data_IF_863671705978
#
_entry.id   IF_863671705978
#
_cell.length_a   1.000
_cell.length_b   1.000
_cell.length_c   1.000
_cell.angle_alpha   90.00
_cell.angle_beta   90.00
_cell.angle_gamma   90.00
#
_symmetry.space_group_name_H-M   'P 1'
#
loop_
_entity.id
_entity.type
_entity.pdbx_description
1 polymer ?
#
# COMPACT_ATOMS: atom_id res chain seq x y z
N UNK A 1 -3.19 -9.92 -4.06
CA UNK A 1 -4.64 -9.69 -4.06
C UNK A 1 -4.75 -9.84 -6.14
N UNK A 2 -5.87 -10.94 -6.22
CA UNK A 2 -6.14 -10.96 -7.89
C UNK A 2 -7.00 -9.39 -8.18
N UNK A 3 -6.70 -8.29 -9.20
CA UNK A 3 -7.14 -7.77 -9.78
C UNK A 3 -8.10 -8.01 -10.72
N UNK A 4 -9.73 -7.59 -11.14
CA UNK A 4 -10.00 -7.64 -12.69
C UNK A 4 -9.27 -7.44 -13.83
N UNK A 5 -9.51 -8.51 -14.51
CA UNK A 5 -8.58 -7.93 -15.73
C UNK A 5 -9.22 -6.95 -16.47
N UNK A 6 -10.08 -6.69 -16.86
CA UNK A 6 -11.45 -5.84 -17.52
C UNK A 6 -10.85 -3.88 -16.93
N UNK A 7 -10.29 -3.24 -17.80
CA UNK A 7 -10.38 -1.88 -18.06
C UNK A 7 -9.57 -1.56 -16.33
N UNK A 8 -8.02 -1.87 -16.38
CA UNK A 8 -7.12 -1.98 -14.96
C UNK A 8 -6.62 -0.49 -15.63
N UNK A 9 -7.07 0.38 -15.03
CA UNK A 9 -6.81 2.01 -15.38
C UNK A 9 -6.40 3.13 -14.56
N UNK A 10 -6.09 3.97 -13.93
CA UNK A 10 -5.70 5.07 -13.54
C UNK A 10 -7.08 5.25 -12.27
N UNK A 11 -8.12 4.42 -12.33
CA UNK A 11 -9.39 5.21 -11.25
C UNK A 11 -9.08 3.38 -10.73
N UNK A 12 -9.10 2.74 -11.13
CA UNK A 12 -9.15 0.99 -11.05
C UNK A 12 -8.18 1.63 -9.91
N UNK A 13 -6.81 1.42 -10.05
CA UNK A 13 -5.74 1.65 -9.39
C UNK A 13 -5.52 2.08 -8.17
N UNK A 14 -6.47 3.35 -8.43
CA UNK A 14 -6.50 4.37 -6.94
C UNK A 14 -7.63 3.68 -5.88
N UNK A 15 -8.59 3.14 -6.59
CA UNK A 15 -9.60 1.92 -6.26
C UNK A 15 -8.87 1.03 -5.14
N UNK A 16 -7.90 0.32 -5.42
CA UNK A 16 -6.93 -0.45 -5.02
C UNK A 16 -6.05 -0.23 -3.50
N UNK A 17 -5.25 0.70 -4.01
CA UNK A 17 -4.35 1.47 -3.04
C UNK A 17 -5.20 2.19 -1.52
N UNK A 18 -6.92 2.81 -2.19
CA UNK A 18 -7.45 3.34 -1.15
C UNK A 18 -8.16 2.47 -0.42
N UNK A 19 -8.41 0.57 -0.55
CA UNK A 19 -8.89 -0.12 0.03
C UNK A 19 -7.67 -0.50 0.57
N UNK A 20 -6.33 -0.38 0.76
CA UNK A 20 -5.20 -0.98 1.16
C UNK A 20 -4.93 -0.08 2.57
N UNK A 21 -5.22 1.38 2.19
CA UNK A 21 -4.94 2.47 2.93
C UNK A 21 -5.95 2.32 3.90
N UNK A 22 -7.08 2.21 3.62
CA UNK A 22 -8.58 2.13 4.42
C UNK A 22 -8.41 0.89 5.64
N UNK A 23 -7.51 -0.31 5.12
CA UNK A 23 -7.96 -1.07 6.19
C UNK A 23 -6.50 -0.86 7.30
N UNK A 24 -5.79 -0.54 6.12
CA UNK A 24 -4.25 0.40 7.42
C UNK A 24 -4.84 1.29 8.69
N UNK A 25 -5.43 2.00 8.10
CA UNK A 25 -6.34 3.34 9.11
C UNK A 25 -6.74 2.91 10.16
N UNK A 26 -7.94 1.64 9.44
CA UNK A 26 -8.62 1.10 10.42
C UNK A 26 -7.95 -0.21 11.63
N UNK A 27 -6.84 -0.09 11.56
CA UNK A 27 -6.07 -0.88 12.23
C UNK A 27 -6.58 -2.56 11.62
N UNK A 28 -7.19 -2.46 10.71
CA UNK A 28 -7.42 -4.06 10.27
C UNK A 28 -6.46 -4.78 9.06
N UNK A 29 -5.29 -4.69 10.24
CA UNK A 29 -3.74 -5.27 9.52
C UNK A 29 -3.89 -6.81 8.97
N UNK A 30 -4.90 -7.48 10.04
CA UNK A 30 -4.66 -9.03 9.21
C UNK A 30 -5.63 -9.40 7.88
N UNK A 31 -6.63 -8.42 7.89
CA UNK A 31 -7.65 -8.13 6.62
C UNK A 31 -6.36 -7.44 5.30
N UNK A 32 -5.47 -6.97 5.61
CA UNK A 32 -4.70 -6.13 4.85
C UNK A 32 -3.88 -7.27 4.67
N UNK A 33 -2.95 -7.37 5.52
CA UNK A 33 -2.20 -8.53 5.23
C UNK A 33 -3.01 -10.01 4.59
N UNK A 34 -3.90 -10.24 4.86
CA UNK A 34 -4.38 -11.92 3.83
C UNK A 34 -4.96 -11.33 2.62
N UNK A 35 -5.22 -10.31 2.27
CA UNK A 35 -5.64 -9.98 0.96
C UNK A 35 -4.45 -9.14 0.20
N UNK A 36 -3.50 -8.74 0.23
CA UNK A 36 -2.27 -8.12 -0.06
C UNK A 36 -1.25 -8.48 0.06
N UNK A 37 -1.01 -9.53 1.08
CA UNK A 37 0.33 -9.76 1.63
C UNK A 37 1.13 -8.95 1.91
N UNK A 38 2.74 -9.01 2.05
CA UNK A 38 3.25 -7.53 2.30
C UNK A 38 4.75 -8.54 1.57
N UNK A 39 4.95 -7.26 0.56
CA UNK A 39 6.55 -7.83 -0.26
C UNK A 39 7.22 -7.38 0.46
N UNK A 40 7.75 -6.65 1.63
CA UNK A 40 8.41 -6.30 2.49
C UNK A 40 8.70 -7.18 3.82
N UNK A 41 8.00 -8.07 4.04
CA UNK A 41 8.15 -9.13 5.40
C UNK A 41 9.17 -9.37 5.16
N UNK A 42 10.12 -10.22 4.39
CA UNK A 42 11.69 -10.34 4.78
C UNK A 42 11.54 -11.82 5.12
N UNK A 43 10.89 -12.65 5.46
CA UNK A 43 10.67 -13.59 6.02
C UNK A 43 9.63 -13.53 7.62
N UNK A 44 9.36 -12.79 7.80
CA UNK A 44 8.29 -12.20 9.05
C UNK A 44 6.94 -12.78 8.03
N UNK A 45 5.96 -13.19 9.02
CA UNK A 45 4.74 -13.01 9.08
C UNK A 45 3.86 -11.14 9.00
N UNK A 46 3.30 -12.11 7.66
CA UNK A 46 3.11 -10.44 7.36
C UNK A 46 2.31 -9.14 7.81
N UNK A 47 1.18 -9.96 8.59
CA UNK A 47 0.70 -9.02 9.42
C UNK A 47 1.21 -8.54 10.87
N UNK A 48 2.37 -9.39 10.85
CA UNK A 48 3.70 -8.47 11.91
C UNK A 48 4.36 -7.28 11.29
N UNK A 49 4.74 -7.64 10.01
CA UNK A 49 5.51 -6.97 9.33
C UNK A 49 4.89 -5.36 9.06
N UNK A 50 3.95 -5.93 8.69
CA UNK A 50 2.96 -4.65 8.23
C UNK A 50 3.04 -3.62 9.66
N UNK A 51 2.21 -4.28 11.18
CA UNK A 51 2.25 -3.20 12.03
C UNK A 51 4.01 -3.36 12.88
N UNK A 52 4.83 -3.95 12.53
CA UNK A 52 6.41 -3.28 12.78
C UNK A 52 6.54 -1.95 12.17
N UNK A 53 6.56 -2.42 10.98
CA UNK A 53 7.12 -1.29 9.86
C UNK A 53 6.13 0.13 10.14
N UNK A 54 5.04 0.02 10.29
CA UNK A 54 3.89 1.21 10.41
C UNK A 54 4.50 1.67 12.26
N UNK A 55 4.76 0.75 12.94
CA UNK A 55 4.94 1.45 14.23
C UNK A 55 6.56 2.11 14.42
N UNK A 56 7.64 1.73 13.46
CA UNK A 56 8.70 2.19 13.16
C UNK A 56 9.01 3.87 12.66
N UNK A 57 7.60 3.80 11.54
CA UNK A 57 7.35 4.69 11.05
C UNK A 57 7.20 5.91 11.78
N UNK A 58 5.88 5.12 13.13
CA UNK A 58 5.43 6.54 13.68
C UNK A 58 6.29 6.64 14.60
N UNK A 59 6.85 6.14 15.32
CA UNK A 59 8.35 6.34 15.89
C UNK A 59 8.57 7.05 15.78
N UNK A 60 9.09 7.09 14.63
CA UNK A 60 10.24 7.82 13.61
C UNK A 60 10.10 9.21 13.58
N UNK A 61 8.82 9.61 13.28
CA UNK A 61 8.11 10.77 12.87
C UNK A 61 7.87 11.39 14.46
N UNK A 62 7.55 10.37 15.27
CA UNK A 62 7.12 11.05 16.58
C UNK A 62 5.30 11.16 16.65
N UNK A 63 4.79 10.12 15.42
CA UNK A 63 3.76 10.41 16.00
C UNK A 63 3.07 9.36 16.38
N UNK A 64 1.43 10.14 17.43
CA UNK A 64 1.13 8.25 17.96
C UNK A 64 -0.39 7.53 17.10
N UNK A 65 -0.31 7.88 15.79
CA UNK A 65 -1.09 7.08 14.97
C UNK A 65 -0.90 8.04 13.69
N UNK A 66 -2.09 7.09 12.41
CA UNK A 66 -2.53 7.96 11.27
C UNK A 66 -3.53 9.09 11.58
N UNK A 67 -3.73 9.54 10.83
CA UNK A 67 -4.63 10.75 10.56
C UNK A 67 -5.71 10.30 8.79
N UNK A 68 -6.15 9.61 9.02
CA UNK A 68 -7.62 9.25 7.93
C UNK A 68 -8.13 10.04 7.40
N UNK A 69 -8.23 10.72 5.94
CA UNK A 69 -8.83 11.83 5.29
C UNK A 69 -9.77 10.92 4.22
N UNK A 70 -11.22 10.69 4.05
CA UNK A 70 -11.63 10.72 2.65
C UNK A 70 -11.13 11.06 1.55
N UNK A 71 -10.34 12.55 1.34
CA UNK A 71 -9.74 12.94 -0.03
C UNK A 71 -8.09 12.46 0.55
N UNK A 72 -7.23 11.54 0.22
CA UNK A 72 -6.14 10.98 0.08
C UNK A 72 -5.79 11.49 -1.58
N UNK A 73 -4.46 11.67 -1.85
CA UNK A 73 -3.90 11.87 -2.79
C UNK A 73 -3.24 10.75 -2.90
N UNK A 74 -3.49 9.99 -4.23
CA UNK A 74 -3.10 8.56 -5.14
C UNK A 74 -2.31 9.13 -6.08
N UNK A 75 -1.20 8.65 -6.50
CA UNK A 75 -0.54 8.61 -7.56
C UNK A 75 -0.56 7.25 -7.81
N UNK A 76 -0.42 7.00 -9.68
CA UNK A 76 -0.34 6.06 -9.97
C UNK A 76 0.78 5.89 -11.25
N UNK A 77 1.59 4.86 -11.10
CA UNK A 77 2.84 5.03 -11.90
C UNK A 77 2.75 3.81 -12.66
N UNK A 78 2.42 4.12 -13.79
CA UNK A 78 3.43 2.33 -14.84
C UNK A 78 4.15 2.55 -15.18
N UNK A 79 4.24 1.14 -15.65
CA UNK A 79 5.79 1.07 -15.72
C UNK A 79 6.11 0.18 -17.07
N UNK A 80 7.14 0.14 -18.25
CA UNK A 80 7.10 -0.35 -19.36
C UNK A 80 7.26 -1.21 -18.93
N UNK A 81 7.02 -2.61 -19.80
CA UNK A 81 7.31 -4.14 -20.08
C UNK A 81 8.94 -4.27 -19.53
N UNK A 82 8.65 -4.95 -18.45
CA UNK A 82 10.19 -5.19 -17.77
C UNK A 82 10.15 -6.76 -17.50
N UNK A 83 11.31 -7.45 -16.80
CA UNK A 83 11.67 -8.52 -16.91
C UNK A 83 10.63 -9.19 -15.32
N UNK A 84 10.73 -8.45 -14.47
CA UNK A 84 10.04 -8.68 -13.45
C UNK A 84 8.57 -8.52 -13.01
N UNK A 85 7.69 -8.45 -14.29
CA UNK A 85 6.36 -8.14 -14.55
C UNK A 85 5.70 -6.84 -13.72
N UNK A 86 6.42 -6.05 -13.85
CA UNK A 86 5.68 -4.71 -13.27
C UNK A 86 5.13 -4.20 -14.01
N UNK A 87 3.84 -3.83 -13.27
CA UNK A 87 2.48 -3.15 -14.16
C UNK A 87 2.31 -1.34 -13.72
N UNK A 88 2.10 -1.52 -12.87
CA UNK A 88 2.12 -0.26 -11.64
C UNK A 88 2.48 0.13 -10.52
N UNK A 89 2.41 0.84 -9.64
CA UNK A 89 2.77 1.03 -9.12
C UNK A 89 1.76 2.04 -8.52
N UNK A 90 1.01 2.30 -7.07
CA UNK A 90 0.16 3.12 -6.77
C UNK A 90 0.74 3.66 -4.95
N UNK A 91 1.06 4.73 -5.37
CA UNK A 91 1.49 5.58 -3.78
C UNK A 91 0.17 6.76 -3.17
N UNK A 92 0.39 6.20 -1.74
CA UNK A 92 -0.28 7.12 -1.09
C UNK A 92 0.11 7.48 0.52
N UNK A 93 0.42 8.97 0.00
CA UNK A 93 0.39 9.45 1.97
C UNK A 93 -0.09 9.76 2.58
N UNK A 94 -0.09 8.82 3.90
CA UNK A 94 -1.02 9.26 4.63
C UNK A 94 -0.70 10.09 5.75
N UNK A 95 -1.23 11.31 6.15
CA UNK A 95 -1.04 12.60 7.18
C UNK A 95 -1.46 11.85 8.86
N UNK A 96 -0.07 12.00 9.38
CA UNK A 96 -0.30 11.61 10.63
C UNK A 96 -0.84 12.62 12.03
N UNK A 97 -1.46 12.29 12.84
CA UNK A 97 -2.02 12.62 14.00
C UNK A 97 -0.95 13.84 15.00
N UNK A 98 -1.24 14.81 15.38
CA UNK A 98 -0.52 16.15 15.95
C UNK A 98 0.42 16.51 15.35
N UNK A 99 1.72 16.16 14.25
CA UNK A 99 2.72 16.80 13.43
C UNK A 99 2.45 17.03 12.73
N UNK A 100 3.83 17.36 11.58
CA UNK A 100 3.68 17.27 10.16
C UNK A 100 4.49 16.32 9.70
N UNK A 101 3.85 15.46 8.47
CA UNK A 101 4.81 14.46 8.15
C UNK A 101 3.70 13.29 7.81
N UNK A 102 3.70 12.27 7.27
CA UNK A 102 3.16 11.23 6.67
C UNK A 102 3.70 9.71 6.39
N UNK A 103 3.32 8.76 6.56
CA UNK A 103 2.95 7.50 5.94
C UNK A 103 3.02 7.49 4.36
N UNK A 104 4.16 6.83 3.91
CA UNK A 104 4.01 6.63 2.72
C UNK A 104 3.49 4.90 2.39
N UNK A 105 2.57 4.86 1.83
CA UNK A 105 2.29 3.45 1.34
C UNK A 105 2.20 2.95 0.05
N UNK A 106 3.02 1.73 -0.15
CA UNK A 106 2.80 1.43 -1.46
C UNK A 106 2.76 -0.06 -1.79
N UNK A 107 1.76 -0.02 -3.29
CA UNK A 107 1.16 -1.13 -3.60
C UNK A 107 1.42 -1.40 -5.33
N UNK A 108 2.42 -2.58 -5.00
CA UNK A 108 3.26 -2.68 -6.23
C UNK A 108 2.05 -3.76 -7.02
N UNK A 109 2.11 -3.78 -8.29
CA UNK A 109 1.15 -4.61 -9.35
C UNK A 109 1.76 -4.92 -10.25
N UNK A 110 2.15 -6.28 -10.39
CA UNK A 110 2.58 -7.34 -11.53
C UNK A 110 1.19 -7.96 -12.25
N UNK A 111 1.63 -8.69 -13.45
CA UNK A 111 1.18 -8.76 -14.38
C UNK A 111 1.88 -10.50 -14.88
N UNK A 112 0.58 -11.03 -15.08
CA UNK A 112 1.57 -12.85 -15.68
C UNK A 112 0.69 -12.48 -17.18
N UNK A 113 0.73 -11.26 -17.98
CA UNK A 113 -0.51 -11.56 -18.50
C UNK A 113 -1.38 -11.31 -19.11
N UNK A 114 -2.19 -12.34 -18.39
CA UNK A 114 -3.94 -11.77 -18.23
C UNK A 114 -4.19 -11.45 -17.18
N UNK A 115 -3.55 -12.18 -16.14
CA UNK A 115 -3.89 -11.61 -14.76
C UNK A 115 -2.78 -10.44 -14.00
N UNK A 116 -3.68 -9.74 -13.45
CA UNK A 116 -2.53 -8.77 -11.96
C UNK A 116 -2.79 -9.31 -11.54
N UNK A 117 -2.00 -8.71 -10.12
CA UNK A 117 -2.00 -9.00 -8.44
C UNK A 117 -1.49 -7.69 -7.91
N UNK A 118 -2.15 -7.07 -7.28
CA UNK A 118 -1.60 -6.47 -6.14
C UNK A 118 -0.91 -6.89 -4.83
N UNK A 119 0.24 -6.21 -4.69
CA UNK A 119 0.47 -6.57 -3.20
C UNK A 119 1.22 -5.41 -2.34
N UNK A 120 0.96 -5.28 -1.12
CA UNK A 120 1.31 -4.21 -0.13
C UNK A 120 2.90 -4.46 -0.63
N UNK A 121 3.85 -3.31 -0.79
CA UNK A 121 5.13 -3.40 -1.16
C UNK A 121 5.64 -2.56 0.18
N UNK A 122 5.45 -1.89 0.70
CA UNK A 122 6.44 -0.89 1.69
C UNK A 122 5.57 0.17 2.51
N UNK A 123 5.49 0.17 3.77
CA UNK A 123 5.31 1.41 3.95
C UNK A 123 6.38 2.01 5.15
N UNK A 124 6.33 3.09 4.32
CA UNK A 124 7.64 4.38 5.39
C UNK A 124 7.03 5.32 5.49
N UNK A 125 8.01 6.28 5.84
CA UNK A 125 8.11 7.80 5.87
C UNK A 125 8.13 8.25 4.75
N UNK A 126 7.60 9.17 4.58
CA UNK A 126 7.29 10.52 3.64
C UNK A 126 7.71 11.77 3.74
#
# INVERSE_FOLDING_TARGET
MQISNQDVDDAALKAVGHDAVRLLCSGDITTLASRFGYATALGREPAAAIQEDLKECLEQIGASGLAYKLELGYEVKFFAPNAPNLFALVECVIPVKHVSGGVLVEVIVTSNGTDKYATLEQISVA
#
